data_IF_468135607393
#
_entry.id   IF_468135607393
#
_cell.length_a   1.000
_cell.length_b   1.000
_cell.length_c   1.000
_cell.angle_alpha   90.00
_cell.angle_beta   90.00
_cell.angle_gamma   90.00
#
_symmetry.space_group_name_H-M   'P 1'
#
loop_
_entity.id
_entity.type
_entity.pdbx_description
1 polymer ?
#
# COMPACT_ATOMS: atom_id res chain seq x y z
N UNK A 1 17.30 59.07 0.12
CA UNK A 1 17.55 58.20 -0.01
C UNK A 1 19.03 58.32 -0.83
N UNK A 2 20.78 58.20 -0.25
CA UNK A 2 21.40 58.07 -0.78
C UNK A 2 21.55 57.28 -2.28
N UNK A 3 22.61 57.26 -3.24
CA UNK A 3 22.97 56.49 -4.36
C UNK A 3 23.26 55.54 -3.28
N UNK A 4 24.21 56.07 -2.72
CA UNK A 4 24.80 54.43 -2.00
C UNK A 4 24.20 53.77 -1.20
N UNK A 5 22.80 54.04 -0.74
CA UNK A 5 21.96 53.17 0.05
C UNK A 5 21.22 52.26 -0.65
N UNK A 6 21.08 52.77 -1.93
CA UNK A 6 20.11 51.98 -2.78
C UNK A 6 21.64 50.60 -2.76
N UNK A 7 22.40 51.45 -3.69
CA UNK A 7 23.76 50.15 -4.03
C UNK A 7 23.64 49.26 -2.89
N UNK A 8 23.88 49.04 -1.58
CA UNK A 8 24.24 48.40 -0.33
C UNK A 8 22.41 47.67 -0.33
N UNK A 9 21.46 48.38 -0.83
CA UNK A 9 20.18 47.26 -0.84
C UNK A 9 20.21 46.81 -1.76
N UNK A 10 20.62 46.98 -3.07
CA UNK A 10 21.05 46.15 -4.30
C UNK A 10 21.80 44.91 -4.15
N UNK A 11 23.05 45.18 -3.58
CA UNK A 11 23.65 44.11 -2.69
C UNK A 11 23.45 42.85 -1.89
N UNK A 12 22.64 43.64 -1.19
CA UNK A 12 21.79 42.89 0.07
C UNK A 12 20.85 41.56 -0.80
N UNK A 13 19.71 42.48 -1.78
CA UNK A 13 19.17 41.46 -2.19
C UNK A 13 19.35 40.55 -3.47
N UNK A 14 20.70 40.61 -3.75
CA UNK A 14 21.45 39.51 -4.87
C UNK A 14 22.27 38.51 -3.79
N UNK A 15 22.43 38.81 -2.65
CA UNK A 15 22.71 37.71 -1.75
C UNK A 15 21.82 37.11 -1.01
N UNK A 16 21.19 37.59 -0.95
CA UNK A 16 19.63 36.84 -0.56
C UNK A 16 19.03 35.88 -1.95
N UNK A 17 19.15 36.27 -2.74
CA UNK A 17 18.64 35.63 -4.07
C UNK A 17 19.22 34.23 -4.23
N UNK A 18 20.53 34.63 -3.75
CA UNK A 18 21.80 34.00 -4.16
C UNK A 18 21.37 32.47 -3.08
N UNK A 19 21.24 32.95 -2.14
CA UNK A 19 21.25 31.87 -0.81
C UNK A 19 20.14 31.29 -0.95
N UNK A 20 18.65 31.74 -1.47
CA UNK A 20 17.69 31.21 -1.90
C UNK A 20 17.14 30.23 -2.67
N UNK A 21 18.10 30.32 -4.11
CA UNK A 21 18.65 29.63 -4.98
C UNK A 21 19.25 27.99 -4.53
N UNK A 22 20.24 28.13 -3.70
CA UNK A 22 20.71 27.47 -3.17
C UNK A 22 19.92 26.32 -2.25
N UNK A 23 19.65 27.25 -1.18
CA UNK A 23 18.23 26.59 -0.38
C UNK A 23 17.20 25.66 -1.55
N UNK A 24 17.02 26.42 -2.24
CA UNK A 24 16.01 25.94 -3.51
C UNK A 24 16.26 24.65 -3.77
N UNK A 25 17.74 24.63 -4.88
CA UNK A 25 18.38 23.31 -5.26
C UNK A 25 18.63 22.69 -4.20
N UNK A 26 19.09 22.83 -2.78
CA UNK A 26 19.58 21.55 -1.82
C UNK A 26 18.12 21.42 -1.81
N UNK A 27 16.73 21.61 -1.35
CA UNK A 27 15.21 20.95 -1.63
C UNK A 27 14.88 20.03 -2.79
N UNK A 28 15.54 20.75 -3.79
CA UNK A 28 14.84 20.00 -5.02
C UNK A 28 15.60 18.88 -4.98
N UNK A 29 16.95 18.66 -4.70
CA UNK A 29 17.75 17.46 -4.67
C UNK A 29 17.50 16.73 -3.40
N UNK A 30 17.06 17.34 -2.56
CA UNK A 30 16.46 16.51 -1.02
C UNK A 30 15.47 15.94 -1.60
N UNK A 31 13.99 16.49 -2.45
CA UNK A 31 13.05 15.66 -3.10
C UNK A 31 13.13 14.92 -4.28
N UNK A 32 14.19 15.02 -5.28
CA UNK A 32 15.02 14.31 -6.39
C UNK A 32 15.83 12.93 -5.78
N UNK A 33 16.23 13.37 -4.25
CA UNK A 33 17.01 11.57 -3.83
C UNK A 33 15.96 11.45 -2.66
N UNK A 34 14.93 11.89 -2.23
CA UNK A 34 13.37 11.40 -1.93
C UNK A 34 12.73 10.64 -2.86
N UNK A 35 12.22 11.05 -4.00
CA UNK A 35 11.79 10.19 -4.56
C UNK A 35 12.48 9.34 -5.31
N UNK A 36 13.42 9.52 -5.89
CA UNK A 36 14.43 8.26 -6.21
C UNK A 36 15.23 7.16 -5.01
N UNK A 37 14.70 7.20 -3.85
CA UNK A 37 15.00 6.51 -2.70
C UNK A 37 14.20 5.66 -2.47
N UNK A 38 13.13 5.76 -3.43
CA UNK A 38 11.94 4.02 -3.07
C UNK A 38 12.79 2.90 -4.06
N UNK A 39 14.06 3.22 -4.69
CA UNK A 39 14.43 2.47 -5.40
C UNK A 39 15.59 1.62 -4.77
N UNK A 40 15.95 2.29 -3.36
CA UNK A 40 16.97 0.93 -2.68
C UNK A 40 18.31 1.76 -2.12
N UNK A 41 18.05 1.51 -0.79
CA UNK A 41 19.00 1.24 0.06
C UNK A 41 20.34 2.71 1.44
N UNK A 42 18.76 3.10 2.45
CA UNK A 42 19.10 4.06 3.07
C UNK A 42 18.39 3.49 4.23
N UNK A 43 17.40 2.77 4.28
CA UNK A 43 16.36 2.86 5.87
C UNK A 43 16.57 1.04 5.54
N UNK A 44 16.28 0.91 6.93
CA UNK A 44 16.46 -0.51 7.20
C UNK A 44 15.03 -0.80 6.88
N UNK A 45 14.50 -2.38 6.40
CA UNK A 45 13.33 -2.44 5.86
C UNK A 45 12.32 -2.95 6.98
N UNK A 46 11.12 -2.19 7.00
CA UNK A 46 10.02 -2.33 8.37
C UNK A 46 9.00 -3.20 8.15
N UNK A 47 8.60 -3.48 6.67
CA UNK A 47 7.67 -4.36 6.39
C UNK A 47 7.70 -5.60 5.77
N UNK A 48 6.93 -6.66 6.34
CA UNK A 48 6.18 -6.78 6.87
C UNK A 48 6.57 -6.73 8.45
N UNK A 49 5.71 -5.98 9.37
CA UNK A 49 5.96 -6.44 10.75
C UNK A 49 5.64 -7.60 11.25
N UNK A 50 6.39 -8.56 10.85
CA UNK A 50 6.09 -9.99 11.77
C UNK A 50 6.71 -10.44 12.70
N UNK A 51 5.69 -11.51 13.53
CA UNK A 51 6.80 -11.61 14.63
C UNK A 51 8.28 -12.83 14.49
N UNK A 52 9.04 -12.33 15.41
CA UNK A 52 10.29 -13.06 15.10
C UNK A 52 10.60 -14.24 14.64
N UNK A 53 9.68 -14.90 14.89
CA UNK A 53 9.24 -16.81 14.86
C UNK A 53 8.90 -17.06 13.53
N UNK A 54 8.32 -16.28 12.52
CA UNK A 54 7.86 -16.31 10.90
C UNK A 54 9.24 -16.35 10.53
N UNK A 55 9.82 -16.90 9.70
CA UNK A 55 11.30 -16.68 8.49
C UNK A 55 10.95 -16.48 7.45
N UNK A 56 10.41 -14.67 7.50
CA UNK A 56 9.89 -13.83 6.37
C UNK A 56 10.64 -12.71 7.12
N UNK A 57 11.56 -11.94 6.21
CA UNK A 57 12.56 -10.93 6.61
C UNK A 57 11.23 -9.76 6.01
N UNK A 58 11.40 -8.75 6.71
CA UNK A 58 10.77 -7.40 6.39
C UNK A 58 11.40 -6.74 5.27
N UNK A 59 10.57 -7.23 3.85
CA UNK A 59 11.35 -7.16 2.68
C UNK A 59 10.96 -5.56 2.13
N UNK A 60 10.35 -4.55 2.68
CA UNK A 60 10.60 -3.37 2.42
C UNK A 60 10.21 -2.51 3.52
N UNK A 61 10.96 -0.99 3.00
CA UNK A 61 10.66 0.02 3.79
C UNK A 61 9.53 0.41 3.71
N UNK A 62 8.54 1.22 4.45
CA UNK A 62 7.41 1.75 4.23
C UNK A 62 7.40 2.20 5.76
N UNK A 63 6.82 4.00 5.18
CA UNK A 63 6.74 4.69 6.06
C UNK A 63 5.54 6.24 5.95
N UNK A 64 4.32 5.77 6.42
CA UNK A 64 3.39 6.99 6.10
C UNK A 64 3.44 8.03 5.86
N UNK A 65 4.43 8.30 7.41
CA UNK A 65 4.44 9.52 8.16
C UNK A 65 5.46 10.41 7.16
N UNK A 66 6.58 9.69 6.70
CA UNK A 66 7.69 10.12 6.12
C UNK A 66 7.48 10.10 4.58
N UNK A 67 6.75 9.08 3.94
CA UNK A 67 6.80 9.34 2.77
C UNK A 67 5.53 10.24 1.49
N UNK A 68 4.25 10.50 2.35
CA UNK A 68 3.30 10.75 2.30
C UNK A 68 2.73 12.08 3.05
N UNK A 69 2.50 12.94 2.26
CA UNK A 69 2.33 14.48 2.55
C UNK A 69 1.16 14.47 3.65
N UNK A 70 1.21 15.07 4.85
CA UNK A 70 0.56 15.23 5.59
C UNK A 70 -0.89 15.15 5.32
N UNK A 71 -1.42 16.03 4.66
CA UNK A 71 -2.95 15.93 3.75
C UNK A 71 -3.63 14.97 3.67
N UNK A 72 -2.52 13.57 2.99
CA UNK A 72 -3.33 12.32 2.22
C UNK A 72 -2.78 11.17 3.45
N UNK A 73 -1.57 11.41 4.61
CA UNK A 73 -1.36 10.44 5.68
C UNK A 73 -2.79 9.61 6.04
N UNK A 74 -4.15 10.38 6.39
CA UNK A 74 -5.42 9.72 6.98
C UNK A 74 -5.71 8.27 5.59
N UNK A 75 -5.65 8.83 4.76
CA UNK A 75 -6.53 8.57 3.39
C UNK A 75 -5.72 7.03 3.13
N UNK A 76 -4.34 7.51 2.89
CA UNK A 76 -3.19 6.13 2.38
C UNK A 76 -3.25 5.31 3.86
N UNK A 77 -3.61 5.48 4.60
CA UNK A 77 -3.64 4.96 6.10
C UNK A 77 -4.81 3.86 6.43
N UNK A 78 -5.95 4.95 6.24
CA UNK A 78 -7.47 3.74 5.34
C UNK A 78 -7.31 2.54 4.16
N UNK A 79 -6.61 3.69 3.52
CA UNK A 79 -6.22 2.29 2.40
C UNK A 79 -5.61 0.66 2.73
N UNK A 80 -4.46 1.39 3.83
CA UNK A 80 -3.69 0.15 4.18
C UNK A 80 -4.38 -0.54 4.81
N UNK A 81 -5.41 0.12 6.08
CA UNK A 81 -5.94 -1.22 7.01
C UNK A 81 -7.00 -2.17 5.96
N UNK A 82 -7.56 -1.47 4.40
CA UNK A 82 -8.52 -1.95 4.28
C UNK A 82 -7.81 -3.16 3.08
N UNK A 83 -6.69 -3.08 3.02
CA UNK A 83 -5.72 -3.47 2.79
C UNK A 83 -5.29 -5.22 3.65
N UNK A 84 -4.80 -4.56 4.93
CA UNK A 84 -4.80 -5.75 5.88
C UNK A 84 -6.06 -6.74 5.88
N UNK A 85 -7.18 -6.01 6.27
CA UNK A 85 -8.46 -6.61 6.46
C UNK A 85 -8.81 -7.76 5.10
N UNK A 86 -8.75 -7.06 3.82
CA UNK A 86 -8.63 -8.36 3.26
C UNK A 86 -7.65 -8.74 3.46
N UNK A 87 -6.23 -9.38 3.20
CA UNK A 87 -5.37 -10.23 3.77
C UNK A 87 -5.72 -11.10 4.76
N UNK A 88 -6.71 -10.79 5.65
CA UNK A 88 -7.02 -11.12 7.28
C UNK A 88 -8.28 -11.99 6.55
N UNK A 89 -9.33 -11.54 5.81
CA UNK A 89 -10.54 -11.95 5.38
C UNK A 89 -9.91 -13.13 4.69
N UNK A 90 -8.78 -13.47 3.80
CA UNK A 90 -8.35 -14.43 2.96
C UNK A 90 -7.83 -15.41 3.97
N UNK A 91 -6.95 -15.42 5.01
CA UNK A 91 -6.54 -15.74 6.00
C UNK A 91 -7.56 -16.89 7.12
N UNK A 92 -8.86 -16.27 6.98
CA UNK A 92 -9.88 -16.70 8.02
C UNK A 92 -10.51 -17.70 6.79
N UNK A 93 -10.72 -17.41 5.42
CA UNK A 93 -11.09 -18.44 4.33
C UNK A 93 -10.12 -19.71 4.48
N UNK A 94 -9.26 -19.53 4.62
CA UNK A 94 -7.90 -20.93 4.83
C UNK A 94 -8.01 -21.50 5.85
N UNK A 95 -8.39 -21.06 7.39
CA UNK A 95 -8.88 -21.25 8.25
C UNK A 95 -10.02 -22.13 8.40
N UNK A 96 -11.34 -21.50 7.88
CA UNK A 96 -12.72 -22.08 7.47
C UNK A 96 -12.33 -23.25 6.76
N UNK A 97 -11.56 -23.41 5.63
CA UNK A 97 -11.16 -24.31 4.42
C UNK A 97 -10.47 -25.28 5.24
N UNK A 98 -9.66 -25.35 6.20
CA UNK A 98 -9.11 -26.41 7.28
C UNK A 98 -9.94 -26.87 8.18
N UNK A 99 -10.68 -26.44 8.87
CA UNK A 99 -11.75 -26.55 9.87
C UNK A 99 -12.95 -27.73 8.74
N UNK A 100 -13.23 -27.20 7.53
CA UNK A 100 -13.98 -27.82 6.34
C UNK A 100 -13.71 -29.34 6.04
N UNK A 101 -12.51 -29.65 6.03
CA UNK A 101 -11.90 -30.26 5.30
C UNK A 101 -11.53 -31.48 6.66
N UNK A 102 -11.16 -30.67 8.12
CA UNK A 102 -10.86 -31.68 9.06
C UNK A 102 -12.11 -32.56 10.04
N UNK A 103 -13.19 -31.23 10.21
CA UNK A 103 -14.08 -31.70 10.84
C UNK A 103 -15.77 -31.64 10.27
N UNK A 104 -15.30 -31.04 8.58
CA UNK A 104 -17.18 -31.70 7.90
C UNK A 104 -16.99 -32.20 6.57
N UNK A 105 -16.03 -33.01 6.26
CA UNK A 105 -15.48 -33.63 5.54
C UNK A 105 -15.84 -33.30 4.19
N UNK A 106 -15.14 -31.87 4.02
CA UNK A 106 -14.84 -31.51 3.01
C UNK A 106 -13.68 -31.95 2.20
N UNK A 107 -14.11 -31.61 0.77
CA UNK A 107 -12.66 -31.61 -0.28
C UNK A 107 -11.44 -31.43 0.10
N UNK A 108 -10.03 -31.96 0.40
CA UNK A 108 -8.52 -31.45 0.13
C UNK A 108 -8.64 -30.01 -1.01
N UNK A 109 -9.12 -30.05 -1.89
CA UNK A 109 -9.27 -29.36 -3.12
C UNK A 109 -9.20 -27.95 -2.64
N UNK A 110 -10.84 -27.54 -1.30
CA UNK A 110 -10.89 -26.95 -1.39
C UNK A 110 -10.15 -25.88 -0.35
N UNK A 111 -9.15 -26.17 0.70
CA UNK A 111 -8.12 -25.82 1.26
C UNK A 111 -6.68 -25.73 0.66
N UNK A 112 -6.68 -26.22 -0.29
CA UNK A 112 -5.34 -25.90 -1.21
C UNK A 112 -5.73 -25.18 -1.93
N UNK A 113 -7.33 -24.43 -2.85
CA UNK A 113 -7.53 -23.78 -3.15
C UNK A 113 -7.16 -22.24 -2.25
N UNK A 114 -7.87 -22.51 -1.04
CA UNK A 114 -7.60 -21.11 -0.15
C UNK A 114 -6.10 -20.69 0.02
N UNK A 115 -5.00 -21.94 0.09
CA UNK A 115 -4.13 -21.40 0.01
C UNK A 115 -3.31 -20.62 -0.74
N UNK A 116 -3.60 -21.57 -2.25
CA UNK A 116 -3.53 -20.67 -3.55
C UNK A 116 -4.49 -18.81 -3.30
N UNK A 117 -5.09 -18.62 -3.22
CA UNK A 117 -5.94 -17.50 -3.19
C UNK A 117 -5.46 -16.66 -2.07
N UNK A 118 -4.76 -16.87 -0.77
CA UNK A 118 -4.06 -15.95 0.11
C UNK A 118 -2.83 -15.73 -0.30
N UNK A 119 -2.03 -16.87 -1.13
CA UNK A 119 -0.73 -16.66 -1.25
C UNK A 119 -0.67 -15.54 -2.35
N UNK A 120 -1.47 -15.76 -3.65
CA UNK A 120 -1.60 -15.10 -5.50
C UNK A 120 -2.34 -13.93 -5.09
N UNK A 121 -3.53 -14.01 -4.14
CA UNK A 121 -4.52 -12.68 -3.92
C UNK A 121 -3.90 -11.63 -3.26
N UNK A 122 -3.69 -11.82 -1.80
CA UNK A 122 -2.62 -11.12 -1.09
C UNK A 122 -1.35 -10.22 -1.99
N UNK A 123 -0.60 -11.29 -3.08
CA UNK A 123 0.33 -10.65 -3.53
C UNK A 123 -0.04 -9.49 -4.77
N UNK A 124 -0.90 -10.14 -5.26
CA UNK A 124 -1.53 -9.14 -6.58
C UNK A 124 -2.18 -8.39 -6.32
N UNK A 125 -2.96 -8.00 -4.45
CA UNK A 125 -3.21 -7.10 -4.54
C UNK A 125 -2.67 -5.73 -3.59
N UNK A 126 -1.27 -6.24 -3.11
CA UNK A 126 -0.90 -5.61 -3.06
C UNK A 126 0.19 -4.76 -4.00
N UNK A 127 0.08 -5.51 -5.01
CA UNK A 127 1.20 -4.94 -6.34
C UNK A 127 0.08 -3.95 -7.40
N UNK A 128 -0.78 -4.38 -7.40
CA UNK A 128 -1.94 -4.09 -8.42
C UNK A 128 -2.46 -2.74 -7.65
N UNK A 129 -3.21 -2.89 -6.58
CA UNK A 129 -4.00 -1.56 -6.11
C UNK A 129 -3.12 -0.51 -5.20
N UNK A 130 -2.76 -1.26 -4.32
CA UNK A 130 -2.04 -0.86 -2.31
C UNK A 130 -0.53 0.03 -2.96
N UNK A 131 0.05 -0.84 -3.75
CA UNK A 131 1.27 -0.13 -4.72
C UNK A 131 1.26 1.11 -5.48
N UNK A 132 0.23 0.96 -6.24
CA UNK A 132 0.00 2.28 -7.01
C UNK A 132 -0.99 3.43 -6.69
N UNK A 133 -1.55 3.21 -5.11
CA UNK A 133 -2.17 4.12 -4.81
C UNK A 133 -0.98 5.04 -3.60
N UNK A 134 -0.33 3.88 -3.10
CA UNK A 134 0.75 4.46 -2.34
C UNK A 134 1.68 5.41 -3.30
N UNK A 135 1.96 5.00 -4.12
CA UNK A 135 2.99 6.11 -5.60
C UNK A 135 2.10 7.39 -6.00
N UNK A 136 0.37 7.22 -6.15
CA UNK A 136 -0.03 7.88 -6.93
C UNK A 136 -0.16 9.19 -5.37
N UNK A 137 -0.58 9.00 -4.38
CA UNK A 137 -0.32 10.05 -3.03
C UNK A 137 0.91 10.34 -2.71
N UNK A 138 2.10 9.57 -2.78
CA UNK A 138 3.64 9.95 -2.77
C UNK A 138 3.81 11.48 -4.33
N UNK A 139 3.32 10.94 -5.10
CA UNK A 139 3.93 11.52 -6.45
C UNK A 139 2.91 12.76 -6.84
N UNK A 140 1.82 12.81 -6.60
CA UNK A 140 0.68 13.63 -6.63
C UNK A 140 0.32 13.51 -8.22
N UNK A 141 -0.42 11.68 -8.83
CA UNK A 141 -0.15 11.33 -9.70
C UNK A 141 -1.55 10.72 -10.19
N UNK A 142 -2.08 11.72 -10.95
CA UNK A 142 -3.44 11.24 -11.47
C UNK A 142 -3.60 9.83 -12.26
N UNK A 143 -3.05 9.69 -12.94
CA UNK A 143 -2.61 8.47 -13.88
C UNK A 143 -2.73 7.08 -12.89
N UNK A 144 -1.34 7.50 -11.91
CA UNK A 144 -1.69 6.12 -11.03
C UNK A 144 -2.88 6.30 -10.20
N UNK A 145 -3.76 6.99 -9.77
CA UNK A 145 -5.30 7.13 -9.58
C UNK A 145 -6.14 6.12 -9.88
N UNK A 146 -5.91 6.85 -11.57
CA UNK A 146 -7.02 6.13 -12.30
C UNK A 146 -6.75 4.59 -12.42
N UNK A 147 -5.74 3.93 -12.65
CA UNK A 147 -5.42 2.72 -12.22
C UNK A 147 -5.54 1.87 -11.16
N UNK A 148 -5.68 2.60 -9.96
CA UNK A 148 -6.10 2.68 -8.81
C UNK A 148 -7.25 1.99 -8.89
N UNK A 149 -8.19 2.65 -9.25
CA UNK A 149 -9.76 2.57 -9.20
C UNK A 149 -9.94 1.64 -10.04
N UNK A 150 -9.68 1.86 -11.37
CA UNK A 150 -9.84 0.73 -11.97
C UNK A 150 -9.91 -0.75 -11.92
N UNK A 151 -8.75 -1.06 -11.21
CA UNK A 151 -8.41 -2.47 -10.50
C UNK A 151 -9.12 -2.95 -9.08
N UNK A 152 -9.30 -1.79 -8.41
CA UNK A 152 -9.93 -1.59 -7.13
C UNK A 152 -11.92 -1.93 -7.89
N UNK A 153 -11.95 -1.38 -8.71
CA UNK A 153 -13.35 -1.86 -8.64
C UNK A 153 -13.92 -3.16 -9.16
N UNK A 154 -12.91 -3.98 -10.15
CA UNK A 154 -12.78 -5.35 -10.52
C UNK A 154 -12.43 -6.08 -9.12
N UNK A 155 -11.38 -5.78 -8.23
CA UNK A 155 -11.33 -6.46 -7.00
C UNK A 155 -11.97 -6.52 -6.51
N UNK A 156 -13.15 -5.49 -6.61
CA UNK A 156 -14.25 -5.31 -5.48
C UNK A 156 -15.28 -6.12 -5.98
N UNK A 157 -15.70 -6.19 -6.86
CA UNK A 157 -16.52 -7.56 -7.53
C UNK A 157 -16.29 -8.89 -7.26
N UNK A 158 -14.90 -8.90 -7.63
CA UNK A 158 -14.57 -10.22 -7.60
C UNK A 158 -14.47 -10.76 -6.01
N UNK A 159 -14.10 -10.04 -5.06
CA UNK A 159 -14.79 -10.03 -4.07
C UNK A 159 -15.92 -10.23 -2.94
N UNK A 160 -16.79 -9.56 -4.06
CA UNK A 160 -17.81 -9.65 -3.35
C UNK A 160 -18.66 -11.46 -3.86
N UNK A 161 -18.25 -11.33 -5.12
CA UNK A 161 -18.62 -12.85 -5.24
C UNK A 161 -18.18 -13.51 -4.34
N UNK A 162 -16.79 -14.06 -3.95
CA UNK A 162 -16.39 -14.59 -2.75
C UNK A 162 -16.69 -14.81 -1.88
N UNK A 163 -17.10 -13.73 -1.66
CA UNK A 163 -17.86 -13.27 -0.26
C UNK A 163 -19.22 -13.77 0.15
N UNK A 164 -20.06 -13.66 -0.64
CA UNK A 164 -21.09 -14.25 -0.99
C UNK A 164 -21.16 -15.68 -1.33
N UNK A 165 -20.16 -16.72 -1.72
CA UNK A 165 -20.12 -18.01 -1.67
C UNK A 165 -20.64 -18.46 -2.94
N UNK A 166 -21.33 -17.19 -4.14
CA UNK A 166 -21.58 -17.66 -6.14
C UNK A 166 -20.75 -18.65 -6.43
N UNK A 167 -19.26 -18.51 -5.92
CA UNK A 167 -18.72 -19.88 -6.61
C UNK A 167 -18.06 -20.40 -5.88
N UNK A 168 -17.56 -22.11 -6.09
CA UNK A 168 -17.19 -23.20 -5.22
C UNK A 168 -16.16 -22.80 -4.86
N UNK A 169 -15.27 -21.85 -4.84
CA UNK A 169 -13.93 -21.39 -5.03
C UNK A 169 -13.48 -20.73 -3.44
N UNK A 170 -14.52 -20.17 -3.17
CA UNK A 170 -14.18 -20.00 -1.37
C UNK A 170 -15.62 -20.06 -0.62
N UNK A 171 -15.19 -20.29 1.34
CA UNK A 171 -16.30 -20.11 1.96
C UNK A 171 -16.79 -19.33 2.52
N UNK A 172 -17.41 -18.47 1.35
CA UNK A 172 -18.45 -17.49 1.03
C UNK A 172 -19.62 -17.94 2.53
N UNK A 173 -20.61 -16.92 2.63
CA UNK A 173 -21.36 -17.53 3.53
C UNK A 173 -22.81 -18.23 3.22
N UNK A 174 -23.18 -18.18 1.84
CA UNK A 174 -24.12 -19.25 1.13
C UNK A 174 -23.63 -20.42 1.60
N UNK A 175 -22.21 -20.99 1.24
CA UNK A 175 -21.64 -22.37 1.71
C UNK A 175 -21.39 -22.69 3.01
N UNK A 176 -21.03 -22.05 3.54
CA UNK A 176 -21.28 -22.28 5.18
C UNK A 176 -22.53 -21.86 5.86
N UNK A 177 -23.41 -21.65 5.56
CA UNK A 177 -25.04 -21.84 5.72
C UNK A 177 -25.34 -23.52 5.21
N UNK A 178 -25.38 -23.79 4.24
CA UNK A 178 -25.43 -25.02 3.60
C UNK A 178 -24.59 -26.08 4.06
N UNK A 179 -23.51 -26.06 5.19
CA UNK A 179 -22.56 -27.00 5.58
C UNK A 179 -23.55 -27.02 6.78
N UNK A 180 -24.40 -26.38 7.77
CA UNK A 180 -25.01 -26.20 8.83
C UNK A 180 -26.66 -26.93 8.83
N UNK A 181 -27.12 -27.13 7.49
CA UNK A 181 -28.26 -27.47 7.50
C UNK A 181 -28.45 -29.11 6.70
#
# INVERSE_FOLDING_TARGET
>A
MSSDELFRRQEELERKAQELRRREQELERQQRAGANAGAGSARPHNWPPIPSFIPLQPCFYQDIEVEIPVQFQRTVTLVYYVFLTYVLALTINVVASLFYVLFGGGPIGILILAIIQIVLFSSCSFLFWFRPVYKAFRNDSSFNFMVFFFVLFFHSIFTLVQALGLSQYACGWINAVNTFQ
#
